data_IF_128032977369
#
_entry.id   IF_128032977369
#
_cell.length_a   1.000
_cell.length_b   1.000
_cell.length_c   1.000
_cell.angle_alpha   90.00
_cell.angle_beta   90.00
_cell.angle_gamma   90.00
#
_symmetry.space_group_name_H-M   'P 1'
#
loop_
_entity.id
_entity.type
_entity.pdbx_description
1 polymer ?
#
# COMPACT_ATOMS: atom_id res chain seq x y z
N UNK A 1 -22.34 19.91 -10.63
CA UNK A 1 -20.18 19.93 -11.25
C UNK A 1 -19.93 18.98 -10.77
N UNK A 2 -19.14 17.61 -11.41
CA UNK A 2 -18.34 17.01 -11.49
C UNK A 2 -17.39 17.82 -10.34
N UNK A 3 -16.67 17.59 -8.99
CA UNK A 3 -15.93 17.90 -8.32
C UNK A 3 -14.56 16.88 -8.59
N UNK A 4 -13.41 17.45 -9.21
CA UNK A 4 -11.98 16.20 -8.86
C UNK A 4 -11.84 15.71 -7.86
N UNK A 5 -11.96 14.57 -8.02
CA UNK A 5 -11.88 14.09 -6.61
C UNK A 5 -10.07 14.45 -5.70
N UNK A 6 -9.97 14.42 -4.65
CA UNK A 6 -8.84 14.43 -4.11
C UNK A 6 -8.38 13.59 -2.97
N UNK A 7 -7.20 12.80 -3.11
CA UNK A 7 -6.68 11.57 -2.34
C UNK A 7 -5.34 12.93 -1.69
N UNK A 8 -5.31 12.01 -0.29
CA UNK A 8 -3.74 12.11 0.41
C UNK A 8 -3.69 10.74 0.55
N UNK A 9 -1.71 11.46 0.52
CA UNK A 9 -0.62 10.21 0.92
C UNK A 9 -0.26 10.73 1.96
N UNK A 10 -0.44 9.97 3.23
CA UNK A 10 0.76 10.19 4.56
C UNK A 10 1.88 9.24 3.79
N UNK A 11 3.25 8.95 3.67
CA UNK A 11 4.07 8.31 3.33
C UNK A 11 5.51 8.94 3.43
N UNK A 12 6.59 7.62 3.48
CA UNK A 12 8.23 8.26 3.21
C UNK A 12 8.23 8.26 1.77
N UNK A 13 9.25 9.06 0.54
CA UNK A 13 9.98 8.06 -0.13
C UNK A 13 10.95 7.20 0.14
N UNK A 14 11.48 6.41 -0.24
CA UNK A 14 12.74 5.65 -0.25
C UNK A 14 13.66 5.52 -1.19
N UNK A 15 14.40 5.14 -0.65
CA UNK A 15 15.78 4.95 -1.73
C UNK A 15 16.53 3.01 -1.62
N UNK A 16 15.80 2.65 -2.31
CA UNK A 16 15.93 1.12 -1.92
C UNK A 16 16.83 0.46 -3.45
N UNK A 17 17.69 -0.62 -2.35
CA UNK A 17 19.20 -1.18 -3.17
C UNK A 17 18.30 -2.57 -3.32
N UNK A 18 18.41 -3.51 -4.19
CA UNK A 18 18.07 -4.53 -4.87
C UNK A 18 18.97 -5.56 -5.24
N UNK A 19 19.97 -5.97 -4.18
CA UNK A 19 20.35 -7.41 -4.57
C UNK A 19 19.73 -8.74 -5.04
N UNK A 20 19.77 -8.92 -6.38
CA UNK A 20 19.55 -10.60 -7.09
C UNK A 20 20.64 -10.82 -7.71
N UNK A 21 20.80 -12.50 -7.61
CA UNK A 21 21.90 -13.19 -8.31
C UNK A 21 22.90 -12.35 -8.41
N UNK A 22 23.66 -11.68 -7.64
CA UNK A 22 25.02 -10.75 -7.87
C UNK A 22 25.02 -9.71 -8.66
N UNK A 23 23.46 -9.38 -9.32
CA UNK A 23 23.37 -7.88 -10.01
C UNK A 23 22.53 -6.60 -8.91
N UNK A 24 22.86 -6.07 -8.45
CA UNK A 24 22.82 -4.77 -7.66
C UNK A 24 21.79 -3.73 -8.52
N UNK A 25 20.54 -2.75 -8.11
CA UNK A 25 20.24 -2.13 -8.73
C UNK A 25 19.58 -1.31 -7.79
N UNK A 26 19.75 0.32 -7.97
CA UNK A 26 19.40 1.26 -7.11
C UNK A 26 18.51 1.33 -7.66
N UNK A 27 17.05 2.26 -7.17
CA UNK A 27 16.05 3.17 -7.74
C UNK A 27 15.28 3.95 -5.70
N UNK A 28 14.90 4.78 -6.99
CA UNK A 28 13.64 5.93 -5.94
C UNK A 28 12.32 4.64 -5.86
N UNK A 29 12.14 4.59 -4.39
CA UNK A 29 10.87 3.57 -4.08
C UNK A 29 9.87 4.33 -2.98
N UNK A 30 9.09 3.73 -2.45
CA UNK A 30 8.39 3.70 -1.12
C UNK A 30 6.54 3.75 -1.72
N UNK A 31 5.96 4.44 -1.40
CA UNK A 31 4.43 4.25 -1.26
C UNK A 31 4.18 5.54 -2.23
N UNK A 32 5.25 6.66 -2.05
CA UNK A 32 4.39 7.68 -2.59
C UNK A 32 4.79 7.76 -4.27
N UNK A 33 5.74 6.86 -4.46
CA UNK A 33 6.32 6.67 -5.99
C UNK A 33 5.78 5.52 -6.62
N UNK A 34 5.02 4.60 -5.80
CA UNK A 34 4.10 3.58 -7.23
C UNK A 34 2.83 3.97 -6.63
N UNK A 35 2.03 4.48 -5.29
CA UNK A 35 0.41 5.43 -5.79
C UNK A 35 1.11 5.81 -7.08
N UNK A 36 1.74 7.19 -6.98
CA UNK A 36 1.54 8.12 -7.91
C UNK A 36 1.73 7.51 -9.46
N UNK A 37 2.67 6.23 -9.35
CA UNK A 37 2.81 5.81 -10.46
C UNK A 37 1.26 5.30 -11.04
N UNK A 38 0.67 4.70 -10.22
CA UNK A 38 -0.47 3.94 -10.76
C UNK A 38 -1.50 5.12 -10.73
N UNK A 39 -1.54 6.46 -10.26
CA UNK A 39 -2.51 7.60 -9.96
C UNK A 39 -2.42 8.01 -10.98
N UNK A 40 -0.72 8.59 -11.40
CA UNK A 40 -0.79 9.53 -12.20
C UNK A 40 -1.30 10.07 -13.29
N UNK A 41 -1.80 11.11 -13.85
CA UNK A 41 -2.71 10.95 -15.40
C UNK A 41 -4.57 10.94 -15.21
N UNK A 42 -4.65 9.60 -13.90
CA UNK A 42 -6.26 9.95 -14.07
C UNK A 42 -6.62 11.17 -13.22
N UNK A 43 -8.09 10.96 -13.90
CA UNK A 43 -9.30 12.30 -13.33
C UNK A 43 -8.97 12.44 -11.30
N UNK A 44 -8.11 12.40 -10.96
CA UNK A 44 -7.92 12.59 -9.41
C UNK A 44 -6.75 13.53 -9.17
N UNK A 45 -6.94 14.08 -8.02
CA UNK A 45 -6.15 15.30 -7.26
C UNK A 45 -5.42 14.06 -5.88
N UNK A 46 -3.76 14.21 -6.39
CA UNK A 46 -3.31 13.59 -5.53
C UNK A 46 -1.90 14.19 -4.57
N UNK A 47 -2.39 14.35 -3.75
CA UNK A 47 -1.85 14.98 -2.47
C UNK A 47 -0.67 14.28 -1.69
N UNK A 48 0.85 13.87 -1.58
CA UNK A 48 1.71 13.49 -0.74
C UNK A 48 2.21 14.57 -0.20
N UNK A 49 2.11 13.88 1.66
CA UNK A 49 2.99 14.63 2.11
C UNK A 49 3.63 13.82 2.96
N UNK A 50 5.54 14.23 2.84
CA UNK A 50 6.19 13.26 2.84
C UNK A 50 7.50 13.70 3.37
N UNK A 51 9.04 13.42 4.11
CA UNK A 51 9.63 13.33 4.71
C UNK A 51 11.06 13.08 3.94
N UNK A 52 11.64 14.00 3.68
CA UNK A 52 12.42 13.56 2.80
C UNK A 52 14.05 14.22 2.58
N UNK A 53 14.96 13.19 2.84
CA UNK A 53 16.56 13.37 3.29
C UNK A 53 17.06 14.10 2.59
N UNK A 54 18.40 14.72 2.62
CA UNK A 54 19.22 15.34 2.32
C UNK A 54 19.92 14.51 0.96
N UNK A 55 20.15 13.48 1.06
CA UNK A 55 20.41 12.23 0.05
C UNK A 55 19.60 11.65 -1.00
N UNK A 56 18.24 12.15 -1.13
CA UNK A 56 16.92 11.88 -2.38
C UNK A 56 17.62 12.86 -3.45
N UNK A 57 17.21 12.18 -4.13
CA UNK A 57 17.28 13.19 -5.82
C UNK A 57 16.32 13.98 -5.86
N UNK A 58 16.67 15.81 -5.77
CA UNK A 58 15.93 16.68 -5.53
C UNK A 58 15.34 16.89 -7.26
N UNK A 59 15.89 16.66 -8.54
CA UNK A 59 15.78 16.14 -9.70
C UNK A 59 14.78 15.76 -10.07
N UNK A 60 14.45 14.45 -9.16
CA UNK A 60 13.42 13.58 -9.12
C UNK A 60 12.27 14.12 -8.95
N UNK A 61 12.20 14.58 -7.82
CA UNK A 61 10.79 15.61 -7.44
C UNK A 61 10.65 16.26 -8.06
N UNK A 62 11.53 17.68 -8.77
CA UNK A 62 11.00 18.07 -9.89
C UNK A 62 10.43 18.27 -11.11
N UNK A 63 10.39 16.61 -11.50
CA UNK A 63 10.01 16.15 -12.64
C UNK A 63 8.56 15.34 -11.74
N UNK A 64 8.51 14.78 -10.65
CA UNK A 64 7.33 14.33 -10.03
C UNK A 64 6.48 14.92 -9.89
N UNK A 65 6.30 15.66 -8.91
CA UNK A 65 5.52 16.80 -8.49
C UNK A 65 5.03 17.63 -9.24
N UNK A 66 4.22 17.26 -10.00
CA UNK A 66 3.60 18.03 -11.21
C UNK A 66 2.22 17.31 -11.45
N UNK A 67 1.52 18.01 -12.47
CA UNK A 67 0.10 17.82 -13.18
C UNK A 67 -0.82 17.19 -12.15
N UNK A 68 -1.11 16.02 -11.94
CA UNK A 68 -2.23 15.98 -10.91
C UNK A 68 -1.75 15.48 -9.59
N UNK A 69 -0.63 15.47 -9.30
CA UNK A 69 0.09 15.03 -8.22
C UNK A 69 1.18 16.81 -7.55
N UNK A 70 0.76 16.58 -6.39
CA UNK A 70 1.51 17.77 -5.71
C UNK A 70 1.67 17.53 -4.21
N UNK A 71 3.24 17.77 -4.09
CA UNK A 71 4.08 16.75 -2.87
C UNK A 71 3.84 18.11 -1.97
N UNK A 72 3.86 18.44 -1.08
CA UNK A 72 4.00 18.59 0.40
C UNK A 72 4.86 18.43 1.51
N UNK A 73 6.63 18.25 0.85
CA UNK A 73 7.81 17.99 1.20
C UNK A 73 8.29 18.88 2.78
N UNK A 74 8.92 17.92 3.94
CA UNK A 74 9.89 17.96 5.09
C UNK A 74 10.39 17.77 4.54
N UNK A 75 11.83 19.12 4.15
CA UNK A 75 13.33 18.47 4.14
C UNK A 75 14.51 18.21 5.36
N UNK A 76 14.97 16.97 5.92
CA UNK A 76 15.63 17.27 6.59
C UNK A 76 16.74 16.62 6.83
N UNK A 77 18.21 17.42 7.27
CA UNK A 77 19.38 17.15 7.29
C UNK A 77 20.02 16.15 7.82
N UNK A 78 19.27 14.59 7.42
CA UNK A 78 19.69 13.37 7.33
C UNK A 78 19.33 12.83 5.97
N UNK A 79 19.91 11.55 6.37
CA UNK A 79 20.03 10.82 5.30
C UNK A 79 17.87 10.02 5.23
N UNK A 80 17.78 9.58 3.91
CA UNK A 80 16.46 9.32 3.33
C UNK A 80 16.20 8.25 3.87
N UNK A 81 15.06 7.55 4.57
CA UNK A 81 14.74 5.95 4.24
C UNK A 81 15.24 5.44 3.16
N UNK A 82 16.56 4.05 3.62
CA UNK A 82 17.29 3.37 2.38
C UNK A 82 16.91 2.01 2.92
N UNK A 83 16.09 0.95 2.09
CA UNK A 83 16.50 -0.15 2.11
C UNK A 83 17.33 -0.81 1.53
N UNK A 84 17.70 -1.93 1.89
CA UNK A 84 18.38 -3.20 0.97
C UNK A 84 17.61 -4.21 0.96
N UNK A 85 17.49 -4.95 -0.10
CA UNK A 85 16.84 -6.35 -0.46
C UNK A 85 17.56 -7.01 -1.16
N UNK A 86 17.78 -7.90 0.01
CA UNK A 86 18.50 -9.09 -0.93
C UNK A 86 17.80 -10.24 -1.36
N UNK A 87 17.35 -10.83 -2.92
CA UNK A 87 16.76 -11.66 -3.29
C UNK A 87 17.42 -12.99 -3.62
N UNK A 88 17.20 -13.94 -2.71
CA UNK A 88 17.46 -14.96 -3.43
C UNK A 88 16.15 -16.21 -3.64
N UNK A 89 15.69 -16.41 -4.75
CA UNK A 89 14.58 -17.62 -5.19
C UNK A 89 13.12 -16.63 -4.43
N UNK A 90 12.52 -17.45 -4.26
CA UNK A 90 11.08 -16.38 -3.90
C UNK A 90 11.83 -15.76 -2.30
N UNK A 91 12.58 -16.15 -1.70
CA UNK A 91 12.82 -15.54 0.02
C UNK A 91 13.81 -13.66 -0.44
N UNK A 92 12.86 -12.87 0.21
CA UNK A 92 13.65 -11.81 0.53
C UNK A 92 13.95 -11.17 2.20
N UNK A 93 15.30 -10.98 1.87
CA UNK A 93 15.66 -10.41 3.42
C UNK A 93 15.87 -8.97 3.28
N UNK A 94 14.98 -8.16 3.73
CA UNK A 94 15.41 -6.73 3.72
C UNK A 94 16.41 -6.06 4.97
N UNK A 95 16.71 -5.36 4.71
CA UNK A 95 17.52 -4.37 5.93
C UNK A 95 17.15 -3.33 5.47
N UNK A 96 17.45 -1.99 6.40
CA UNK A 96 17.07 -0.76 6.38
C UNK A 96 18.77 -0.27 7.20
N UNK A 97 18.67 1.12 6.21
CA UNK A 97 20.32 1.45 6.53
C UNK A 97 19.81 2.96 7.31
N UNK A 98 18.53 3.53 7.51
CA UNK A 98 18.98 4.63 8.16
C UNK A 98 17.44 5.07 7.76
N UNK A 99 16.95 6.06 8.26
CA UNK A 99 15.87 7.37 7.93
C UNK A 99 15.07 6.83 8.65
N UNK A 100 13.21 7.29 8.05
CA UNK A 100 12.15 6.95 9.12
C UNK A 100 12.24 8.24 10.37
N UNK A 101 12.06 9.58 9.41
CA UNK A 101 11.56 10.54 10.59
C UNK A 101 10.16 10.65 10.41
N UNK A 102 9.79 10.75 11.77
CA UNK A 102 8.45 11.38 11.75
C UNK A 102 7.96 12.71 11.15
N UNK A 103 6.64 12.24 10.35
CA UNK A 103 6.09 13.22 9.39
C UNK A 103 5.17 14.33 10.34
N UNK A 104 5.23 15.20 10.28
CA UNK A 104 4.36 16.57 10.88
C UNK A 104 3.30 16.77 10.32
N UNK A 105 1.92 16.32 11.39
CA UNK A 105 1.07 16.58 10.83
C UNK A 105 -0.26 17.21 10.63
N UNK A 106 0.96 18.86 11.35
CA UNK A 106 0.25 20.33 10.77
C UNK A 106 -0.06 20.14 9.14
N UNK A 107 0.57 19.80 8.21
CA UNK A 107 0.34 20.13 7.31
C UNK A 107 -0.89 19.19 6.89
N UNK A 108 -1.58 18.60 7.31
CA UNK A 108 -3.29 18.17 7.21
C UNK A 108 -3.91 19.23 6.93
N UNK A 109 -3.43 20.51 7.58
CA UNK A 109 -4.51 21.42 7.76
C UNK A 109 -4.29 22.07 6.41
N UNK A 110 -3.75 22.03 5.13
CA UNK A 110 -3.44 22.90 4.28
C UNK A 110 -4.07 21.83 3.20
N UNK A 111 -4.21 20.96 2.96
CA UNK A 111 -4.98 19.91 2.16
C UNK A 111 -6.51 20.41 1.67
N UNK A 112 -6.90 20.82 2.63
CA UNK A 112 -8.59 21.18 2.79
C UNK A 112 -9.74 19.99 2.76
N UNK A 113 -10.58 19.76 2.12
CA UNK A 113 -11.86 19.02 2.35
C UNK A 113 -10.98 17.86 1.30
N UNK A 114 -10.93 16.56 1.87
CA UNK A 114 -10.50 15.25 1.19
C UNK A 114 -11.52 14.17 0.90
N UNK A 115 -11.56 13.38 0.13
CA UNK A 115 -12.77 12.10 -0.47
C UNK A 115 -11.61 10.66 -0.26
N UNK A 116 -10.81 11.19 0.71
CA UNK A 116 -10.10 9.98 0.99
C UNK A 116 -8.51 10.09 1.73
N UNK A 117 -7.80 9.62 2.39
CA UNK A 117 -6.59 9.49 3.22
C UNK A 117 -6.26 7.78 2.87
N UNK A 118 -5.07 7.73 2.02
CA UNK A 118 -4.18 6.90 2.20
C UNK A 118 -2.95 7.23 3.55
N UNK A 119 -2.33 5.86 4.17
CA UNK A 119 -1.59 5.92 5.33
C UNK A 119 -0.90 4.94 5.09
N UNK A 120 0.57 4.56 3.90
CA UNK A 120 1.40 3.59 4.04
C UNK A 120 2.83 3.91 4.44
N UNK A 121 2.82 3.51 5.74
CA UNK A 121 4.01 4.20 6.11
C UNK A 121 5.01 2.71 5.90
N UNK A 122 6.47 3.46 5.55
CA UNK A 122 7.28 2.34 5.59
C UNK A 122 8.42 1.87 6.53
N UNK A 123 8.77 2.50 7.45
CA UNK A 123 9.15 2.93 8.56
C UNK A 123 9.28 3.98 9.16
N UNK A 124 8.76 4.08 10.48
CA UNK A 124 9.09 4.51 11.80
C UNK A 124 8.13 6.34 11.36
N UNK A 125 8.08 6.44 9.98
CA UNK A 125 7.53 8.51 9.65
C UNK A 125 6.35 8.12 9.97
N UNK A 126 5.08 7.25 10.27
CA UNK A 126 4.07 7.21 10.92
C UNK A 126 4.17 6.31 12.24
N UNK A 127 3.85 6.52 13.44
CA UNK A 127 3.53 5.95 14.78
C UNK A 127 2.44 5.91 14.67
N UNK A 128 2.48 4.31 14.98
CA UNK A 128 0.63 4.00 15.44
C UNK A 128 -0.15 4.91 15.96
N UNK A 129 -0.11 5.59 17.29
CA UNK A 129 -0.79 6.34 18.17
C UNK A 129 -1.46 7.86 16.99
N UNK A 130 -0.32 8.16 15.79
CA UNK A 130 -0.85 9.07 15.19
C UNK A 130 -2.15 8.58 13.80
N UNK A 131 -2.44 7.55 13.78
CA UNK A 131 -3.74 6.88 13.22
C UNK A 131 -5.14 8.04 13.93
N UNK A 132 -4.99 7.77 15.02
CA UNK A 132 -6.33 8.46 15.25
C UNK A 132 -6.41 10.07 15.25
N UNK A 133 -5.39 10.96 15.45
CA UNK A 133 -5.55 12.10 14.86
C UNK A 133 -5.71 12.39 13.38
N UNK A 134 -5.05 11.38 12.26
CA UNK A 134 -5.20 11.43 10.69
C UNK A 134 -6.80 10.90 10.63
N UNK A 135 -7.49 10.14 11.34
CA UNK A 135 -9.07 10.36 11.41
C UNK A 135 -9.90 11.06 11.44
N UNK A 136 -9.28 12.24 12.22
CA UNK A 136 -9.77 13.22 11.99
C UNK A 136 -10.24 14.25 11.18
N UNK A 137 -9.75 13.51 10.21
CA UNK A 137 -9.58 14.33 8.87
C UNK A 137 -10.08 13.36 7.94
N UNK A 138 -10.47 12.48 7.61
CA UNK A 138 -10.83 11.86 6.70
C UNK A 138 -11.20 10.16 7.04
N UNK A 139 -11.90 9.26 6.05
CA UNK A 139 -11.58 8.18 5.75
C UNK A 139 -10.29 7.67 5.92
N UNK A 140 -9.97 6.54 6.03
CA UNK A 140 -8.42 6.23 6.10
C UNK A 140 -8.09 4.87 5.43
N UNK A 141 -7.61 4.82 4.48
CA UNK A 141 -6.70 3.66 4.01
C UNK A 141 -5.50 3.08 4.34
N UNK A 142 -5.25 2.46 5.10
CA UNK A 142 -3.98 1.96 5.94
C UNK A 142 -3.48 0.69 4.99
N UNK A 143 -2.42 0.69 4.54
CA UNK A 143 -1.85 -0.16 4.24
C UNK A 143 -0.28 -0.34 5.83
N UNK A 144 -0.58 -0.97 6.84
CA UNK A 144 0.18 -1.10 8.11
C UNK A 144 1.70 -1.48 7.61
N UNK A 145 2.15 -1.91 6.64
CA UNK A 145 3.39 -2.48 6.50
C UNK A 145 4.76 -1.62 7.35
N UNK A 146 4.97 -0.21 7.29
CA UNK A 146 6.16 0.42 7.96
C UNK A 146 5.90 0.53 9.69
N UNK A 147 4.31 0.12 10.28
CA UNK A 147 3.67 0.13 11.24
C UNK A 147 4.53 -1.37 12.19
N UNK A 148 4.38 -2.57 11.23
CA UNK A 148 4.54 -3.61 11.65
C UNK A 148 6.26 -3.69 11.77
N UNK A 149 6.93 -2.86 10.82
CA UNK A 149 8.23 -3.00 10.80
C UNK A 149 9.14 -2.89 11.66
N UNK A 150 9.89 -3.87 12.33
CA UNK A 150 11.04 -3.35 13.30
C UNK A 150 12.26 -3.77 12.65
N UNK A 151 13.54 -3.22 13.25
CA UNK A 151 14.96 -3.59 12.87
C UNK A 151 15.64 -3.96 13.93
N UNK A 152 16.72 -4.96 13.78
CA UNK A 152 17.67 -5.19 14.75
C UNK A 152 18.54 -4.73 14.67
N UNK A 153 20.24 -4.93 15.49
CA UNK A 153 20.80 -4.11 15.64
C UNK A 153 21.94 -3.90 14.13
N UNK A 154 21.65 -4.97 13.14
CA UNK A 154 22.38 -5.17 11.89
C UNK A 154 21.82 -4.33 11.27
N UNK A 155 20.09 -3.86 11.36
CA UNK A 155 19.47 -3.25 10.45
C UNK A 155 18.49 -4.40 9.67
N UNK A 156 18.43 -5.56 10.33
CA UNK A 156 17.37 -6.47 9.66
C UNK A 156 16.48 -6.54 9.65
N UNK A 157 15.50 -6.25 8.85
CA UNK A 157 13.42 -5.67 8.88
C UNK A 157 13.21 -7.24 9.56
N UNK A 158 12.47 -7.16 10.47
CA UNK A 158 11.18 -8.18 11.20
C UNK A 158 9.92 -7.53 11.43
N UNK A 159 9.03 -8.35 11.24
CA UNK A 159 7.41 -7.68 11.46
C UNK A 159 7.29 -8.13 13.10
N UNK A 160 6.73 -7.39 13.64
CA UNK A 160 5.57 -6.96 14.95
C UNK A 160 4.83 -7.04 14.81
N UNK A 161 3.71 -7.56 15.60
CA UNK A 161 2.45 -7.00 16.03
C UNK A 161 2.29 -5.69 16.41
N UNK A 162 1.15 -4.92 16.45
CA UNK A 162 0.82 -3.90 17.07
C UNK A 162 -0.65 -4.18 17.96
N UNK A 163 -1.18 -3.38 18.98
CA UNK A 163 -2.64 -3.62 19.56
C UNK A 163 -3.40 -3.43 18.17
N UNK A 164 -4.73 -4.18 18.09
CA UNK A 164 -5.39 -4.16 17.24
C UNK A 164 -6.35 -2.99 17.16
N UNK A 165 -6.77 -2.64 18.62
CA UNK A 165 -7.36 -0.88 18.89
C UNK A 165 -6.78 -0.04 18.38
N UNK A 166 -5.55 -0.33 17.90
CA UNK A 166 -5.13 1.38 17.05
C UNK A 166 -5.38 1.03 15.78
N UNK A 167 -6.35 0.08 15.19
CA UNK A 167 -6.47 -0.16 13.98
C UNK A 167 -8.36 0.85 13.74
N UNK A 168 -8.62 0.87 15.32
CA UNK A 168 -10.19 1.33 15.43
C UNK A 168 -10.48 2.28 14.65
N UNK A 169 -11.59 2.63 13.71
CA UNK A 169 -11.79 3.63 13.32
C UNK A 169 -11.33 3.75 11.63
N UNK A 170 -10.49 2.49 11.08
CA UNK A 170 -9.81 2.60 10.05
C UNK A 170 -11.06 2.29 8.67
N UNK A 171 -11.02 2.84 8.10
CA UNK A 171 -11.96 1.97 6.78
C UNK A 171 -11.91 1.30 6.04
N UNK A 172 -10.72 0.98 5.40
CA UNK A 172 -9.68 0.03 4.52
C UNK A 172 -8.50 -0.12 5.33
N UNK A 173 -7.93 -1.78 5.52
CA UNK A 173 -7.06 -2.31 5.61
C UNK A 173 -6.76 -3.08 4.71
N UNK A 174 -5.28 -2.86 4.32
CA UNK A 174 -4.43 -3.83 2.92
C UNK A 174 -3.13 -4.06 3.51
N UNK A 175 -2.95 -5.45 4.36
CA UNK A 175 -2.08 -6.07 4.72
C UNK A 175 -1.61 -6.95 3.46
N UNK A 176 -0.07 -7.54 3.35
CA UNK A 176 -0.21 -8.45 2.97
C UNK A 176 -0.26 -9.84 3.57
N UNK A 177 -0.22 -11.25 2.99
CA UNK A 177 -0.73 -12.44 3.91
C UNK A 177 0.49 -12.52 5.29
N UNK A 178 1.50 -12.33 4.89
CA UNK A 178 2.12 -12.15 6.07
C UNK A 178 2.32 -10.82 7.50
N UNK A 179 2.05 -10.01 6.54
CA UNK A 179 1.38 -8.56 7.78
C UNK A 179 0.50 -9.07 8.48
N UNK A 180 -0.99 -9.87 7.37
CA UNK A 180 -2.08 -10.33 8.33
C UNK A 180 -1.47 -11.12 9.10
N UNK A 181 -0.81 -12.43 8.99
CA UNK A 181 -0.75 -12.96 10.18
C UNK A 181 0.03 -12.61 11.23
N UNK A 182 0.91 -11.64 11.04
CA UNK A 182 1.21 -11.10 11.81
C UNK A 182 0.58 -10.02 13.05
N UNK A 183 -0.46 -9.50 12.50
CA UNK A 183 -1.78 -8.73 12.74
C UNK A 183 -2.80 -9.98 14.12
N UNK A 184 -2.84 -11.17 12.93
CA UNK A 184 -4.13 -11.62 13.72
C UNK A 184 -3.46 -12.50 15.08
N UNK A 185 -1.61 -13.17 14.90
CA UNK A 185 -1.63 -13.91 16.11
C UNK A 185 -2.03 -15.11 15.12
N UNK A 186 -2.20 -16.21 16.09
CA UNK A 186 -2.37 -17.63 16.31
C UNK A 186 -3.95 -17.85 16.05
N UNK A 187 -4.63 -16.99 16.28
CA UNK A 187 -6.06 -16.91 16.16
C UNK A 187 -6.43 -15.97 14.68
N UNK A 188 -6.81 -16.79 13.97
CA UNK A 188 -6.78 -16.81 12.24
C UNK A 188 -8.34 -16.53 12.37
N UNK A 189 -8.79 -15.74 13.01
CA UNK A 189 -9.90 -15.74 12.75
C UNK A 189 -10.26 -14.03 12.38
N UNK A 190 -10.93 -14.01 10.89
CA UNK A 190 -11.27 -12.48 10.32
C UNK A 190 -11.90 -11.76 11.52
N UNK A 191 -12.98 -12.37 11.97
CA UNK A 191 -13.47 -11.35 12.98
C UNK A 191 -13.07 -10.97 14.11
N UNK A 192 -11.96 -10.77 14.36
CA UNK A 192 -11.15 -10.09 15.44
C UNK A 192 -10.94 -8.31 14.77
N UNK A 193 -10.51 -9.14 13.58
CA UNK A 193 -9.67 -7.54 12.92
C UNK A 193 -10.84 -6.55 12.50
N UNK A 194 -11.88 -7.25 11.79
CA UNK A 194 -13.05 -6.16 11.60
C UNK A 194 -14.03 -5.74 12.44
N UNK A 195 -13.79 -5.90 13.40
CA UNK A 195 -14.35 -5.35 14.58
C UNK A 195 -14.06 -4.03 14.69
N UNK A 196 -12.25 -3.67 13.91
CA UNK A 196 -11.90 -2.05 14.02
C UNK A 196 -12.21 -1.82 12.88
N UNK A 197 -12.16 -2.47 12.23
CA UNK A 197 -12.19 -1.97 10.59
C UNK A 197 -13.94 -1.69 10.16
N UNK A 198 -13.71 -0.36 9.70
CA UNK A 198 -15.38 0.00 9.20
C UNK A 198 -15.98 -0.68 7.63
N UNK A 199 -15.33 -1.14 6.99
CA UNK A 199 -15.43 -1.20 5.51
C UNK A 199 -14.95 -2.92 5.13
N UNK A 200 -13.95 -3.14 5.29
CA UNK A 200 -13.63 -4.19 4.54
C UNK A 200 -11.84 -4.06 4.38
N UNK A 201 -11.14 -5.29 4.99
CA UNK A 201 -10.06 -5.55 4.72
C UNK A 201 -9.84 -6.60 3.50
N UNK A 202 -8.47 -6.00 2.45
CA UNK A 202 -7.53 -6.79 1.53
C UNK A 202 -6.56 -7.70 1.67
N UNK A 203 -6.54 -8.53 1.98
CA UNK A 203 -4.95 -9.26 2.57
C UNK A 203 -4.68 -10.10 1.05
N UNK A 204 -3.36 -9.49 0.34
CA UNK A 204 -2.54 -9.51 -0.47
C UNK A 204 -1.89 -10.93 -0.47
N UNK A 205 -2.02 -11.73 -1.31
CA UNK A 205 -1.15 -13.03 -1.75
C UNK A 205 -0.70 -13.40 -2.76
N UNK A 206 0.42 -12.26 -3.56
CA UNK A 206 0.90 -11.67 -4.04
C UNK A 206 0.21 -12.68 -5.78
N UNK A 207 1.10 -14.05 -6.51
CA UNK A 207 0.71 -14.35 -7.38
C UNK A 207 -0.61 -15.08 -7.45
N UNK A 208 -0.76 -15.69 -6.20
CA UNK A 208 -2.24 -16.03 -5.41
C UNK A 208 -3.37 -15.36 -5.67
N UNK A 209 -3.75 -14.03 -5.91
CA UNK A 209 -4.29 -12.68 -5.58
C UNK A 209 -4.65 -12.26 -4.77
N UNK A 210 -6.03 -11.99 -4.25
CA UNK A 210 -6.14 -11.67 -2.91
C UNK A 210 -7.24 -12.27 -1.88
N UNK A 211 -7.32 -11.81 -0.60
CA UNK A 211 -8.52 -11.95 -0.38
C UNK A 211 -9.38 -10.71 0.31
N UNK A 212 -10.96 -10.70 -0.19
CA UNK A 212 -11.41 -9.55 0.14
C UNK A 212 -12.28 -9.92 1.68
N UNK A 213 -11.77 -9.43 2.99
CA UNK A 213 -12.86 -10.13 3.81
C UNK A 213 -13.66 -8.55 4.08
N UNK A 214 -15.40 -8.77 3.84
CA UNK A 214 -15.74 -7.71 3.79
C UNK A 214 -17.49 -8.24 4.54
N UNK A 215 -18.62 -8.64 3.92
CA UNK A 215 -20.06 -8.94 4.19
C UNK A 215 -19.21 -10.44 4.21
N UNK A 216 -18.65 -11.20 3.36
CA UNK A 216 -18.35 -12.57 3.05
C UNK A 216 -16.50 -12.45 2.76
N UNK A 217 -15.93 -13.65 2.54
CA UNK A 217 -14.40 -13.60 2.00
C UNK A 217 -14.99 -13.91 0.97
N UNK A 218 -13.91 -13.11 0.33
CA UNK A 218 -13.88 -13.46 -1.34
C UNK A 218 -12.68 -14.05 -1.61
N UNK A 219 -11.83 -14.75 -2.35
CA UNK A 219 -10.90 -15.06 -3.19
C UNK A 219 -11.44 -14.20 -4.52
N UNK A 220 -10.33 -13.29 -4.58
CA UNK A 220 -10.17 -12.71 -5.89
C UNK A 220 -9.15 -12.40 -6.57
N UNK A 221 -9.05 -13.31 -7.69
CA UNK A 221 -7.74 -14.04 -8.86
C UNK A 221 -7.11 -12.62 -8.90
N UNK A 222 -5.89 -13.09 -9.29
CA UNK A 222 -4.38 -12.02 -9.95
C UNK A 222 -4.76 -12.59 -11.46
N UNK A 223 -3.99 -11.83 -12.03
CA UNK A 223 -3.84 -12.06 -13.79
C UNK A 223 -2.49 -12.43 -13.35
N UNK A 224 -1.56 -13.73 -13.71
CA UNK A 224 -0.62 -14.17 -13.61
C UNK A 224 0.13 -13.72 -15.23
N UNK A 225 1.21 -13.15 -13.95
CA UNK A 225 2.61 -12.42 -14.95
C UNK A 225 3.54 -13.10 -13.79
N UNK A 226 4.82 -13.19 -15.21
CA UNK A 226 6.09 -14.07 -14.81
C UNK A 226 7.18 -13.47 -15.07
N UNK A 227 8.22 -13.23 -14.35
CA UNK A 227 9.69 -12.59 -14.88
C UNK A 227 9.55 -11.15 -14.96
N UNK A 228 9.04 -10.96 -13.82
CA UNK A 228 8.23 -8.92 -13.33
C UNK A 228 8.90 -8.80 -12.14
N UNK A 229 9.55 -7.62 -11.77
CA UNK A 229 9.90 -7.17 -10.19
C UNK A 229 8.23 -6.53 -10.24
N UNK A 230 7.87 -7.68 -8.96
CA UNK A 230 6.70 -6.84 -8.15
C UNK A 230 6.66 -5.88 -6.60
N UNK A 231 7.81 -4.85 -6.95
CA UNK A 231 8.12 -4.44 -6.10
C UNK A 231 7.31 -3.27 -5.99
N UNK A 232 6.56 -2.95 -4.95
CA UNK A 232 5.50 -1.76 -4.80
C UNK A 232 4.31 -2.29 -5.41
N UNK A 233 3.93 -3.44 -5.45
CA UNK A 233 2.86 -3.81 -6.15
C UNK A 233 1.93 -3.64 -5.21
N UNK A 234 1.85 -3.89 -3.77
CA UNK A 234 1.06 -3.39 -2.72
C UNK A 234 0.62 -1.97 -2.58
N UNK A 235 1.77 -1.26 -2.63
CA UNK A 235 1.25 0.30 -2.73
C UNK A 235 0.44 0.69 -3.78
N UNK A 236 0.48 0.68 -5.23
CA UNK A 236 -0.04 0.44 -6.36
C UNK A 236 -1.44 -0.26 -6.11
N UNK A 237 -1.58 -1.53 -5.87
CA UNK A 237 -3.16 -1.85 -5.20
C UNK A 237 -3.78 -1.21 -3.94
N UNK A 238 -3.19 -0.35 -3.23
CA UNK A 238 -4.08 0.61 -2.12
C UNK A 238 -4.49 1.75 -3.00
N UNK A 239 -3.74 2.09 -3.86
CA UNK A 239 -3.73 3.25 -4.64
C UNK A 239 -4.75 2.69 -5.80
N UNK A 240 -4.85 2.41 -6.39
CA UNK A 240 -6.08 2.11 -7.37
C UNK A 240 -7.33 1.20 -6.93
N UNK A 241 -7.61 0.92 -5.55
CA UNK A 241 -8.39 0.64 -4.57
C UNK A 241 -9.14 1.86 -4.34
N UNK A 242 -8.56 2.49 -3.78
CA UNK A 242 -8.95 4.15 -3.44
C UNK A 242 -9.12 4.96 -4.23
N UNK A 243 -8.31 4.99 -5.52
CA UNK A 243 -9.10 5.53 -6.25
C UNK A 243 -10.41 5.09 -7.16
N UNK A 244 -10.39 3.77 -7.19
CA UNK A 244 -11.71 2.77 -7.49
C UNK A 244 -13.27 3.64 -6.94
N UNK A 245 -12.92 3.23 -5.35
CA UNK A 245 -13.83 3.42 -4.34
C UNK A 245 -14.63 4.94 -4.67
N UNK A 246 -13.57 6.04 -4.70
CA UNK A 246 -13.95 7.50 -4.66
C UNK A 246 -14.48 7.28 -6.09
N UNK A 247 -14.52 6.61 -7.15
CA UNK A 247 -14.98 6.85 -8.43
C UNK A 247 -16.13 5.90 -8.29
N UNK A 248 -17.30 5.77 -7.24
CA UNK A 248 -18.24 5.01 -7.14
C UNK A 248 -18.32 3.43 -7.94
N UNK A 249 -17.30 2.46 -7.60
CA UNK A 249 -16.97 1.22 -7.43
C UNK A 249 -17.37 0.80 -6.46
N UNK A 250 -17.95 -0.64 -6.49
CA UNK A 250 -18.05 -1.47 -5.06
C UNK A 250 -16.64 -1.88 -4.45
N UNK A 251 -16.66 -2.34 -3.59
CA UNK A 251 -15.09 -2.87 -2.54
C UNK A 251 -15.30 -4.42 -3.60
N UNK A 252 -15.63 -5.20 -3.67
CA UNK A 252 -15.43 -6.12 -4.61
C UNK A 252 -14.56 -5.79 -5.67
N UNK A 253 -15.68 -4.99 -6.64
CA UNK A 253 -15.01 -4.87 -8.30
C UNK A 253 -13.62 -3.34 -8.24
N UNK A 254 -13.82 -2.92 -6.95
CA UNK A 254 -12.46 -1.97 -6.42
C UNK A 254 -11.47 -2.81 -6.46
N UNK A 255 -11.62 -4.28 -5.47
CA UNK A 255 -10.19 -4.94 -5.54
C UNK A 255 -10.01 -5.64 -6.74
N UNK A 256 -10.38 -6.61 -7.46
CA UNK A 256 -10.11 -7.22 -9.03
C UNK A 256 -9.70 -6.06 -9.57
N UNK A 257 -10.41 -4.74 -10.47
CA UNK A 257 -9.86 -3.72 -10.72
C UNK A 257 -8.06 -3.51 -10.29
N UNK A 258 -8.08 -3.34 -9.03
CA UNK A 258 -6.70 -3.04 -8.81
C UNK A 258 -5.67 -4.14 -8.98
N UNK A 259 -6.68 -5.51 -8.74
CA UNK A 259 -6.07 -6.19 -9.25
C UNK A 259 -4.95 -6.33 -10.77
N UNK A 260 -5.88 -6.17 -11.64
CA UNK A 260 -6.02 -6.23 -13.14
C UNK A 260 -4.59 -5.07 -13.64
N UNK A 261 -5.09 -3.57 -12.82
CA UNK A 261 -4.38 -2.19 -13.01
C UNK A 261 -2.80 -2.71 -12.82
N UNK A 262 -2.36 -3.32 -11.60
CA UNK A 262 -1.28 -3.86 -10.82
C UNK A 262 -0.68 -4.92 -11.98
N UNK A 263 -1.23 -5.56 -12.34
CA UNK A 263 -0.96 -6.63 -13.67
C UNK A 263 -0.52 -5.67 -14.92
N UNK A 264 -1.32 -4.85 -15.44
CA UNK A 264 -0.96 -4.19 -16.40
C UNK A 264 0.33 -3.32 -15.96
N UNK A 265 0.18 -2.34 -14.96
CA UNK A 265 1.33 -1.72 -14.63
C UNK A 265 2.82 -2.56 -14.49
N UNK A 266 3.02 -3.68 -13.82
CA UNK A 266 3.77 -4.42 -14.00
C UNK A 266 4.37 -5.17 -15.24
N UNK A 267 3.29 -5.20 -15.93
CA UNK A 267 4.13 -5.99 -17.39
C UNK A 267 4.14 -4.70 -18.70
N UNK A 268 3.79 -3.66 -18.60
CA UNK A 268 3.65 -2.51 -19.86
C UNK A 268 4.23 -1.19 -19.36
N UNK A 269 4.04 -1.00 -18.00
CA UNK A 269 4.40 0.36 -17.27
C UNK A 269 3.56 1.46 -17.40
N UNK A 270 2.27 0.81 -17.55
CA UNK A 270 1.06 1.83 -17.67
C UNK A 270 -0.16 0.92 -17.80
N UNK A 271 -1.58 1.52 -17.19
CA UNK A 271 -2.71 1.23 -17.10
C UNK A 271 -3.44 2.12 -18.10
N UNK A 272 -4.57 0.85 -18.39
CA UNK A 272 -5.74 0.95 -19.86
C UNK A 272 -6.84 0.55 -18.68
N UNK A 273 -7.99 1.55 -18.67
CA UNK A 273 -9.23 1.73 -18.16
C UNK A 273 -10.16 0.88 -18.74
N UNK A 274 -10.30 0.98 -19.74
CA UNK A 274 -11.10 0.23 -20.89
C UNK A 274 -10.41 -1.13 -20.95
N UNK A 275 -9.25 -1.16 -21.56
CA UNK A 275 -8.91 -2.70 -21.13
C UNK A 275 -9.21 -3.63 -19.93
N UNK A 276 -8.47 -2.96 -18.53
CA UNK A 276 -8.94 -3.29 -17.06
C UNK A 276 -11.08 -3.76 -16.93
N UNK A 277 -11.73 -2.91 -17.66
CA UNK A 277 -13.39 -3.19 -17.92
C UNK A 277 -13.53 -4.81 -18.82
N UNK A 278 -12.99 -4.53 -19.79
CA UNK A 278 -12.71 -5.63 -20.58
C UNK A 278 -12.26 -7.09 -19.89
N UNK A 279 -11.23 -7.14 -19.28
CA UNK A 279 -10.48 -8.62 -18.20
C UNK A 279 -11.47 -8.16 -17.36
N UNK A 280 -11.85 -7.37 -15.98
CA UNK A 280 -13.12 -7.63 -15.16
C UNK A 280 -13.78 -8.36 -15.53
N UNK A 281 -14.43 -8.30 -17.06
CA UNK A 281 -15.84 -9.12 -17.66
C UNK A 281 -15.21 -10.74 -17.59
N UNK A 282 -14.03 -11.27 -17.85
CA UNK A 282 -13.54 -12.35 -18.09
C UNK A 282 -13.14 -12.68 -16.59
N UNK A 283 -13.07 -11.92 -15.91
CA UNK A 283 -12.15 -12.69 -14.75
C UNK A 283 -13.34 -12.50 -13.43
N UNK A 284 -14.58 -11.74 -13.00
CA UNK A 284 -15.35 -11.36 -12.50
C UNK A 284 -15.99 -12.79 -12.02
N UNK A 285 -16.38 -13.96 -12.80
CA UNK A 285 -16.79 -15.22 -12.83
C UNK A 285 -16.22 -16.35 -11.58
N UNK A 286 -14.79 -15.89 -11.51
CA UNK A 286 -13.97 -16.08 -11.40
C UNK A 286 -13.77 -15.91 -9.71
N UNK A 287 -14.09 -15.11 -9.21
CA UNK A 287 -14.12 -14.67 -7.84
C UNK A 287 -14.91 -16.05 -7.19
N UNK A 288 -14.64 -16.19 -5.92
CA UNK A 288 -14.62 -17.46 -5.06
C UNK A 288 -15.32 -16.53 -3.63
N UNK A 289 -16.30 -16.83 -3.67
CA UNK A 289 -16.72 -17.42 -1.80
C UNK A 289 -16.14 -18.17 -1.10
N UNK A 290 -15.00 -17.73 -0.01
CA UNK A 290 -14.51 -18.77 1.04
C UNK A 290 -15.17 -18.74 1.95
N UNK A 291 -16.07 -19.97 2.96
CA UNK A 291 -15.73 -19.98 4.30
C UNK A 291 -14.83 -19.51 5.34
N UNK A 292 -15.10 -19.26 6.35
CA UNK A 292 -14.50 -18.63 7.63
C UNK A 292 -13.32 -20.02 7.66
N UNK A 293 -13.83 -21.05 7.53
CA UNK A 293 -12.89 -23.01 7.71
C UNK A 293 -12.33 -22.90 6.72
N UNK A 294 -12.39 -22.63 5.52
CA UNK A 294 -11.46 -22.43 4.16
C UNK A 294 -10.21 -21.13 4.32
N UNK A 295 -10.27 -20.22 4.68
CA UNK A 295 -9.77 -19.33 4.71
C UNK A 295 -8.69 -19.72 5.83
N UNK A 296 -9.18 -20.28 7.15
CA UNK A 296 -8.39 -20.53 7.86
C UNK A 296 -7.10 -21.62 7.62
N UNK A 297 -7.57 -22.50 6.74
CA UNK A 297 -6.76 -23.18 5.98
C UNK A 297 -5.77 -22.43 4.97
N UNK A 298 -6.50 -21.64 4.09
CA UNK A 298 -5.45 -21.28 3.28
C UNK A 298 -4.09 -20.43 4.31
N UNK A 299 -4.81 -19.44 5.42
CA UNK A 299 -3.84 -18.70 6.26
C UNK A 299 -2.69 -20.22 7.07
N UNK A 300 -3.26 -21.54 7.09
CA UNK A 300 -2.22 -22.38 7.46
C UNK A 300 -1.55 -22.79 6.48
N UNK A 301 -1.01 -22.38 5.25
CA UNK A 301 -0.41 -22.54 3.97
C UNK A 301 0.87 -21.64 3.76
N UNK A 302 0.75 -20.48 4.58
CA UNK A 302 1.53 -19.03 4.35
C UNK A 302 2.69 -19.33 5.41
#
# INVERSE_FOLDING_TARGET
MYSMKRILLLSGFTLDEIVFRGSTVYRVGGPPHYIGKILRGLDIKLYIISTVGRDFPRSYLDKYCRDNIECILDYVDLNNIKFTNIIDGDRRVQYVMGGGYELSLSYLDSVGKLDYIIVSPVFNEIRVNMIKSILEYGDVALDPQGLLRRSLDDGRVYLNSIPLDHLDGISILKPSIEEYLTLVGEYKDPSNLMKYIKSHTIVTDGIRGSYLIYDKIYHIPSRPIYDVDSTGAGDMFLGYTVYSLVNGLDPIKSTLYSSIAVSQMLEKGSTDIEAIKQIYSLLRNKIRVLGVEEFKEVLKRR
#
